data_IF_653092085186
#
_entry.id   IF_653092085186
#
_cell.length_a   1.000
_cell.length_b   1.000
_cell.length_c   1.000
_cell.angle_alpha   90.00
_cell.angle_beta   90.00
_cell.angle_gamma   90.00
#
_symmetry.space_group_name_H-M   'P 1'
#
loop_
_entity.id
_entity.type
_entity.pdbx_description
1 polymer ?
#
# COMPACT_ATOMS: atom_id res chain seq x y z
N UNK A 1 -0.33 12.08 6.62
CA UNK A 1 1.05 11.58 6.36
C UNK A 1 2.08 12.70 6.09
N UNK A 2 2.02 13.57 5.10
CA UNK A 2 3.18 14.85 5.17
C UNK A 2 3.92 15.18 6.71
N UNK A 3 2.55 15.91 7.32
CA UNK A 3 2.93 15.89 8.37
C UNK A 3 3.15 15.31 9.27
N UNK A 4 3.30 14.03 9.44
CA UNK A 4 3.53 12.87 10.21
C UNK A 4 5.49 12.69 9.93
N UNK A 5 5.52 12.45 8.97
CA UNK A 5 6.96 12.59 8.21
C UNK A 5 8.06 13.51 8.42
N UNK A 6 7.30 15.09 8.23
CA UNK A 6 7.72 16.14 8.73
C UNK A 6 8.50 16.66 10.21
N UNK A 7 7.08 16.19 11.08
CA UNK A 7 7.13 16.35 12.39
C UNK A 7 8.18 15.07 13.34
N UNK A 8 8.01 13.91 12.67
CA UNK A 8 8.93 13.15 13.09
C UNK A 8 10.32 13.04 12.88
N UNK A 9 10.84 13.87 11.65
CA UNK A 9 12.35 14.03 11.74
C UNK A 9 12.48 15.35 12.74
N UNK A 10 11.27 15.98 12.79
CA UNK A 10 11.77 17.49 13.75
C UNK A 10 11.83 16.95 15.02
N UNK A 11 11.39 15.80 15.58
CA UNK A 11 11.26 15.53 16.84
C UNK A 11 11.92 14.23 17.34
N UNK A 12 13.04 14.11 16.06
CA UNK A 12 13.70 12.40 16.09
C UNK A 12 12.82 11.45 16.33
N UNK A 13 11.65 10.72 16.05
CA UNK A 13 10.86 10.03 16.47
C UNK A 13 11.22 9.07 15.63
N UNK A 14 10.89 7.79 15.73
CA UNK A 14 11.01 6.62 14.53
C UNK A 14 9.86 6.66 14.04
N UNK A 15 9.08 6.37 12.55
CA UNK A 15 8.21 6.10 12.05
C UNK A 15 8.02 4.33 11.72
N UNK A 16 7.47 4.04 12.30
CA UNK A 16 6.58 2.45 11.67
C UNK A 16 5.61 2.72 11.06
N UNK A 17 5.49 1.77 9.89
CA UNK A 17 3.93 2.56 8.69
C UNK A 17 3.39 1.18 8.72
N UNK A 18 2.19 0.94 9.43
CA UNK A 18 1.05 -0.12 9.17
C UNK A 18 0.00 0.04 8.05
N UNK A 19 0.04 -1.04 7.24
CA UNK A 19 -1.50 -0.67 6.23
C UNK A 19 -2.19 -1.92 7.13
N UNK A 20 -2.41 -3.70 6.04
CA UNK A 20 -2.91 -4.68 6.75
C UNK A 20 -2.42 -5.30 8.40
N UNK A 21 -0.95 -4.99 8.90
CA UNK A 21 -0.63 -5.52 10.09
C UNK A 21 -0.86 -6.95 9.76
N UNK A 22 -0.35 -7.65 8.46
CA UNK A 22 0.51 -8.71 8.18
C UNK A 22 1.91 -8.59 8.11
N UNK A 23 2.29 -7.82 8.90
CA UNK A 23 4.39 -8.27 9.18
C UNK A 23 4.48 -9.71 9.96
N UNK A 24 5.47 -10.24 9.35
CA UNK A 24 5.86 -11.93 10.20
C UNK A 24 6.62 -11.79 11.28
N UNK A 25 7.03 -10.22 11.11
CA UNK A 25 8.08 -10.22 12.53
C UNK A 25 7.06 -8.94 13.11
N UNK A 26 6.11 -8.62 12.52
CA UNK A 26 5.20 -7.47 13.87
C UNK A 26 6.25 -5.76 12.95
N UNK A 27 7.46 -5.67 12.29
CA UNK A 27 8.22 -4.74 12.50
C UNK A 27 7.16 -3.52 12.08
N UNK A 28 6.30 -3.41 11.64
CA UNK A 28 5.28 -2.57 11.10
C UNK A 28 4.46 -1.70 12.04
N UNK A 29 4.53 -2.09 13.51
CA UNK A 29 4.10 -2.20 14.61
C UNK A 29 4.98 -2.00 16.02
N UNK A 30 5.81 -3.06 15.56
CA UNK A 30 6.80 -2.31 16.73
C UNK A 30 8.30 -2.40 16.05
N UNK A 31 9.53 -1.97 17.03
CA UNK A 31 10.52 -1.30 16.65
C UNK A 31 11.48 -1.15 17.87
N UNK A 32 12.27 -2.02 17.74
CA UNK A 32 13.72 -2.14 18.17
C UNK A 32 14.77 -1.34 17.83
N UNK A 33 13.94 0.18 18.56
CA UNK A 33 15.18 1.50 18.18
C UNK A 33 15.59 1.70 18.91
N UNK A 34 17.56 1.85 19.74
CA UNK A 34 17.87 1.67 21.05
C UNK A 34 17.70 3.66 21.00
N UNK A 35 17.73 3.99 22.00
CA UNK A 35 17.40 5.25 22.30
C UNK A 35 17.04 6.00 22.24
N UNK A 36 15.58 5.78 21.08
CA UNK A 36 14.61 7.19 20.19
C UNK A 36 13.24 6.40 20.68
N UNK A 37 11.99 7.17 20.76
CA UNK A 37 10.87 6.92 20.72
C UNK A 37 10.68 6.54 19.32
N UNK A 38 8.99 5.72 18.65
CA UNK A 38 8.87 5.77 17.59
C UNK A 38 7.25 6.05 17.80
N UNK A 39 6.48 6.06 16.74
CA UNK A 39 4.95 6.26 16.12
C UNK A 39 4.67 5.03 15.21
N UNK A 40 3.67 4.81 15.16
CA UNK A 40 3.06 4.20 13.68
C UNK A 40 1.66 4.90 13.41
N UNK A 41 2.49 4.94 12.50
CA UNK A 41 1.74 5.27 11.13
C UNK A 41 0.11 4.46 10.51
N UNK A 42 -0.60 4.31 10.61
CA UNK A 42 -1.60 3.59 10.34
C UNK A 42 -2.47 3.84 9.44
N UNK A 43 -2.77 3.08 8.08
CA UNK A 43 -3.22 3.69 7.26
C UNK A 43 -4.68 3.13 7.09
N UNK A 44 -5.03 2.16 8.10
CA UNK A 44 -6.14 1.80 8.43
C UNK A 44 -7.91 2.71 8.04
N UNK A 45 -7.76 4.03 7.87
CA UNK A 45 -8.53 5.08 7.24
C UNK A 45 -8.39 5.61 5.87
N UNK A 46 -7.37 5.10 5.22
CA UNK A 46 -6.76 5.13 4.01
C UNK A 46 -7.12 3.95 2.90
N UNK A 47 -8.97 3.69 2.35
CA UNK A 47 -9.36 2.72 2.14
C UNK A 47 -10.05 2.99 1.19
N UNK A 48 -10.01 3.91 0.16
CA UNK A 48 -10.29 4.12 -0.86
C UNK A 48 -10.01 3.93 -1.94
N UNK A 49 -11.32 3.35 -2.27
CA UNK A 49 -11.50 1.92 -3.84
C UNK A 49 -11.62 3.18 -5.24
N UNK A 50 -11.37 2.93 -6.19
CA UNK A 50 -11.66 3.87 -7.11
C UNK A 50 -11.30 3.34 -8.72
N UNK A 51 -12.55 2.16 -9.29
CA UNK A 51 -12.54 1.04 -10.09
C UNK A 51 -13.30 2.22 -11.50
N UNK A 52 -11.74 2.06 -12.89
CA UNK A 52 -12.67 2.76 -13.97
C UNK A 52 -12.56 1.46 -15.20
N UNK A 53 -13.42 0.47 -15.55
CA UNK A 53 -13.37 -0.08 -16.20
C UNK A 53 -13.12 0.39 -17.74
N UNK A 54 -13.71 1.35 -18.28
CA UNK A 54 -13.17 1.78 -19.98
C UNK A 54 -11.19 1.84 -19.43
N UNK A 55 -10.55 2.15 -18.79
CA UNK A 55 -8.98 1.90 -18.85
C UNK A 55 -8.91 1.14 -18.32
N UNK A 56 -9.21 0.07 -17.77
CA UNK A 56 -8.69 -0.96 -17.49
C UNK A 56 -8.05 -0.57 -15.73
N UNK A 57 -8.08 -0.01 -15.10
CA UNK A 57 -7.32 0.59 -14.28
C UNK A 57 -8.31 0.96 -12.76
N UNK A 58 -7.38 0.50 -11.75
CA UNK A 58 -8.05 1.27 -10.56
C UNK A 58 -6.89 1.96 -9.52
N UNK A 59 -7.64 2.88 -8.97
CA UNK A 59 -6.89 3.57 -7.64
C UNK A 59 -6.78 3.46 -6.80
N UNK A 60 -6.07 2.48 -5.96
CA UNK A 60 -6.01 2.13 -4.25
C UNK A 60 -5.95 2.70 -3.52
N UNK A 61 -5.85 2.74 -2.16
CA UNK A 61 -5.31 3.85 -1.33
C UNK A 61 -4.10 2.60 -0.15
N UNK A 62 -3.40 3.02 0.20
CA UNK A 62 -2.43 1.99 0.80
C UNK A 62 -2.87 1.11 2.32
N UNK A 63 -3.71 1.59 2.39
CA UNK A 63 -4.88 0.93 3.55
C UNK A 63 -5.84 0.32 3.14
N UNK A 64 -6.21 0.12 1.97
CA UNK A 64 -7.11 -1.13 1.77
C UNK A 64 -6.63 -2.65 1.94
N UNK A 65 -7.49 -3.54 1.86
CA UNK A 65 -7.03 -4.79 1.57
C UNK A 65 -7.12 -5.08 0.47
N UNK A 66 -6.37 -6.51 0.27
CA UNK A 66 -6.78 -7.80 -1.00
C UNK A 66 -8.00 -7.77 -1.36
N UNK A 67 -9.03 -8.28 -0.31
CA UNK A 67 -10.32 -8.24 -0.44
C UNK A 67 -11.31 -7.03 -1.06
N UNK A 68 -10.87 -5.78 -0.21
CA UNK A 68 -11.60 -4.82 -0.89
C UNK A 68 -11.18 -4.48 -2.07
N UNK A 69 -10.33 -4.58 -2.34
CA UNK A 69 -9.53 -3.97 -3.89
C UNK A 69 -10.89 -5.66 -4.62
N UNK A 70 -10.72 -6.92 -4.56
CA UNK A 70 -11.48 -7.75 -5.63
C UNK A 70 -12.80 -7.24 -5.73
N UNK A 71 -13.58 -7.14 -4.51
CA UNK A 71 -14.59 -7.02 -4.24
C UNK A 71 -15.42 -5.48 -5.39
N UNK A 72 -14.53 -4.61 -5.43
CA UNK A 72 -14.53 -3.45 -5.61
C UNK A 72 -14.36 -3.00 -7.31
N UNK A 73 -13.74 -4.35 -7.30
CA UNK A 73 -13.70 -5.02 -9.24
C UNK A 73 -14.19 -5.48 -9.17
N UNK A 74 -14.91 -6.84 -8.72
CA UNK A 74 -16.17 -7.26 -8.96
C UNK A 74 -17.77 -6.68 -8.97
N UNK A 75 -17.78 -5.76 -8.49
CA UNK A 75 -19.06 -5.04 -8.18
C UNK A 75 -19.42 -4.40 -9.88
N UNK A 76 -18.01 -3.93 -10.12
CA UNK A 76 -18.26 -3.52 -11.79
C UNK A 76 -18.24 -4.36 -13.09
N UNK A 77 -17.24 -5.31 -12.87
CA UNK A 77 -17.29 -6.18 -13.86
C UNK A 77 -17.12 -7.82 -13.62
N UNK A 78 -17.73 -8.75 -14.03
CA UNK A 78 -17.64 -9.95 -14.19
C UNK A 78 -16.44 -10.84 -14.87
N UNK A 79 -15.58 -9.91 -15.44
CA UNK A 79 -14.72 -10.69 -16.55
C UNK A 79 -13.42 -9.83 -15.87
N UNK A 80 -13.19 -8.78 -15.34
CA UNK A 80 -11.90 -7.69 -14.20
C UNK A 80 -11.43 -8.47 -12.86
N UNK A 81 -10.35 -8.59 -12.95
CA UNK A 81 -9.65 -9.31 -11.48
C UNK A 81 -7.98 -7.87 -11.41
N UNK A 82 -8.07 -8.69 -10.73
CA UNK A 82 -6.27 -7.94 -9.92
C UNK A 82 -5.20 -9.06 -9.63
N UNK A 83 -3.93 -9.14 -10.33
CA UNK A 83 -3.76 -10.32 -9.22
C UNK A 83 -2.65 -10.50 -8.04
N UNK A 84 -3.19 -10.99 -7.23
CA UNK A 84 -2.54 -10.87 -5.98
C UNK A 84 -3.22 -12.06 -4.61
N UNK A 85 -2.83 -11.50 -3.68
CA UNK A 85 -3.15 -12.88 -2.56
C UNK A 85 -4.15 -13.79 -2.58
N UNK A 86 -4.22 -15.01 -1.79
CA UNK A 86 -5.60 -15.66 -1.73
C UNK A 86 -5.78 -15.34 -0.13
N UNK A 87 -5.04 -14.35 0.75
CA UNK A 87 -5.31 -14.17 2.08
C UNK A 87 -5.87 -12.49 1.98
N UNK A 88 -7.58 -12.61 2.41
CA UNK A 88 -8.09 -11.36 2.03
C UNK A 88 -7.92 -9.71 2.84
N UNK A 89 -7.30 -10.42 4.03
CA UNK A 89 -6.89 -9.32 4.99
C UNK A 89 -5.54 -8.71 4.38
N UNK A 90 -4.68 -9.14 3.65
CA UNK A 90 -3.60 -8.22 3.35
C UNK A 90 -3.73 -6.86 3.04
N UNK A 91 -3.20 -5.88 3.75
CA UNK A 91 -2.86 -4.48 3.33
C UNK A 91 -2.25 -4.32 1.96
N UNK A 92 -3.01 -3.46 0.66
CA UNK A 92 -2.28 -3.41 -0.36
C UNK A 92 -1.19 -2.61 -0.08
N UNK A 93 -0.65 -2.00 0.88
CA UNK A 93 0.96 -0.58 1.26
C UNK A 93 1.76 -1.77 1.23
N UNK A 94 1.94 -2.73 2.25
CA UNK A 94 2.79 -3.83 2.33
C UNK A 94 2.58 -4.64 1.55
N UNK A 95 1.66 -4.95 0.63
CA UNK A 95 1.49 -6.33 0.39
C UNK A 95 2.17 -6.16 -1.34
N UNK A 96 1.66 -4.92 -1.99
CA UNK A 96 2.58 -4.14 -3.26
C UNK A 96 4.01 -4.15 -2.91
N UNK A 97 4.55 -3.63 -2.30
CA UNK A 97 5.75 -3.05 -2.06
C UNK A 97 6.85 -4.23 -1.81
N UNK A 98 6.45 -5.39 -1.49
CA UNK A 98 6.53 -6.58 -1.07
C UNK A 98 6.70 -7.22 -2.41
N UNK A 99 6.30 -7.21 -3.35
CA UNK A 99 5.94 -7.82 -4.69
C UNK A 99 4.90 -8.25 -4.93
N UNK A 100 4.21 -9.24 -3.98
CA UNK A 100 2.55 -9.70 -3.45
C UNK A 100 2.60 -11.05 -5.15
N UNK A 101 2.35 -12.16 -4.65
CA UNK A 101 2.38 -13.38 -5.33
C UNK A 101 0.87 -14.00 -5.26
N UNK A 102 0.21 -14.70 -6.30
CA UNK A 102 -0.96 -15.12 -5.58
C UNK A 102 -0.93 -15.90 -7.01
N UNK A 103 -2.76 -16.36 -7.08
CA UNK A 103 -3.15 -17.78 -7.66
C UNK A 103 -3.19 -17.33 -9.18
N UNK A 104 -2.67 -16.01 -9.50
CA UNK A 104 -2.49 -15.69 -11.14
C UNK A 104 -1.46 -15.35 -11.76
N UNK A 105 -0.15 -15.95 -10.23
CA UNK A 105 0.89 -15.33 -10.55
C UNK A 105 1.73 -15.51 -12.02
N UNK A 106 1.50 -16.90 -12.37
CA UNK A 106 2.22 -18.10 -13.94
C UNK A 106 1.39 -17.30 -15.15
N UNK A 107 -0.05 -16.40 -14.60
CA UNK A 107 -0.26 -15.74 -15.98
C UNK A 107 0.09 -14.59 -15.96
N UNK A 108 0.02 -13.38 -15.27
CA UNK A 108 0.28 -12.37 -15.02
C UNK A 108 1.37 -11.59 -14.07
N UNK A 109 2.01 -12.48 -13.21
CA UNK A 109 3.21 -11.71 -12.86
C UNK A 109 2.59 -11.63 -11.29
N UNK A 110 3.71 -10.95 -10.77
CA UNK A 110 3.78 -10.44 -8.68
C UNK A 110 2.35 -9.11 -9.40
N UNK A 111 1.18 -9.02 -8.15
CA UNK A 111 1.15 -7.50 -8.07
C UNK A 111 1.43 -6.48 -8.37
N UNK A 112 2.68 -6.31 -7.66
CA UNK A 112 3.58 -5.09 -8.16
C UNK A 112 4.34 -5.22 -10.03
N UNK A 113 3.80 -6.10 -10.58
CA UNK A 113 4.39 -5.85 -12.09
C UNK A 113 3.40 -5.16 -12.46
N UNK A 114 2.15 -5.48 -12.24
CA UNK A 114 0.87 -4.93 -12.67
C UNK A 114 0.42 -3.20 -11.91
N UNK A 115 1.36 -2.56 -11.66
CA UNK A 115 1.44 -1.37 -10.97
C UNK A 115 1.64 -0.39 -12.58
N UNK A 116 1.24 0.90 -12.51
CA UNK A 116 1.33 1.41 -13.45
C UNK A 116 1.83 3.21 -13.18
N UNK A 117 1.54 3.54 -11.72
CA UNK A 117 1.60 4.45 -11.36
C UNK A 117 1.06 4.59 -9.75
N UNK A 118 1.83 5.65 -8.80
CA UNK A 118 1.72 5.06 -7.33
C UNK A 118 2.10 6.76 -6.37
N UNK A 119 1.53 6.92 -6.02
CA UNK A 119 1.55 8.42 -4.65
C UNK A 119 2.33 7.70 -3.59
N UNK A 120 3.66 8.67 -3.66
CA UNK A 120 4.31 8.51 -2.34
C UNK A 120 4.74 9.29 -1.51
N UNK A 121 4.97 9.48 -0.55
CA UNK A 121 5.17 10.83 0.24
C UNK A 121 7.08 10.20 0.59
N UNK A 122 8.24 11.47 0.35
CA UNK A 122 9.14 10.84 0.74
C UNK A 122 9.68 11.94 1.77
N UNK A 123 10.95 11.58 2.12
CA UNK A 123 12.12 12.50 3.51
C UNK A 123 11.70 13.55 3.31
N UNK A 124 10.91 14.60 2.41
CA UNK A 124 11.02 15.69 2.78
C UNK A 124 9.47 16.61 3.00
N UNK A 125 8.64 15.12 3.35
CA UNK A 125 7.26 15.27 2.77
C UNK A 125 6.68 15.74 1.77
N UNK A 126 6.91 15.63 0.77
CA UNK A 126 6.91 15.66 -0.69
C UNK A 126 5.14 14.44 -1.12
N UNK A 127 4.20 14.81 -1.74
CA UNK A 127 3.59 13.90 -2.29
C UNK A 127 4.23 13.48 -4.40
N UNK A 128 4.70 12.59 -4.08
CA UNK A 128 5.14 12.40 -5.99
C UNK A 128 4.49 11.10 -6.12
N UNK A 129 3.73 11.53 -7.22
CA UNK A 129 3.44 10.25 -8.18
C UNK A 129 4.65 9.76 -9.09
N UNK A 130 4.39 9.09 -10.57
CA UNK A 130 5.31 8.56 -11.04
C UNK A 130 6.13 9.29 -11.72
N UNK A 131 5.39 10.50 -12.26
CA UNK A 131 6.37 11.53 -13.26
C UNK A 131 7.11 12.46 -12.16
N UNK A 132 6.34 12.90 -11.58
CA UNK A 132 7.14 13.22 -10.28
C UNK A 132 8.74 13.15 -9.50
N UNK A 133 8.59 11.19 -9.65
CA UNK A 133 9.66 10.30 -9.53
C UNK A 133 10.58 10.69 -10.91
N UNK A 134 10.67 10.98 -12.03
CA UNK A 134 11.76 10.82 -12.69
C UNK A 134 11.54 9.67 -13.90
N UNK A 135 9.78 9.09 -13.80
CA UNK A 135 9.60 8.34 -15.39
C UNK A 135 8.81 8.81 -16.00
#
# INVERSE_FOLDING_TARGET
VQAAVICSKQLSVHLRLRSGGHDFEGVSYAATVDDHPFMVLDFQRFRSVSVNIEDETVWVEAGATVGELYYKIAEKSNVHSFPGGVATSLGLGGYISGGGYGSMLRKYGLAVDNVIDARLVDSEGRVLDRKAMGE
#
